data_IF_547621802853
#
_entry.id   IF_547621802853
#
_cell.length_a   1.000
_cell.length_b   1.000
_cell.length_c   1.000
_cell.angle_alpha   90.00
_cell.angle_beta   90.00
_cell.angle_gamma   90.00
#
_symmetry.space_group_name_H-M   'P 1'
#
loop_
_entity.id
_entity.type
_entity.pdbx_description
1 polymer ?
#
# COMPACT_ATOMS: atom_id res chain seq x y z
N UNK A 1 4.54 -8.08 -11.80
CA UNK A 1 3.89 -7.28 -10.08
C UNK A 1 4.73 -6.90 -9.60
N UNK A 2 4.33 -5.94 -8.86
CA UNK A 2 4.87 -4.80 -7.86
C UNK A 2 5.67 -5.00 -7.22
N UNK A 3 5.93 -6.41 -6.48
CA UNK A 3 6.85 -7.24 -5.73
C UNK A 3 7.97 -7.77 -6.89
N UNK A 4 7.73 -8.04 -7.88
CA UNK A 4 8.66 -8.23 -8.82
C UNK A 4 9.83 -6.95 -9.65
N UNK A 5 8.51 -6.23 -9.42
CA UNK A 5 9.35 -4.74 -10.24
C UNK A 5 9.82 -4.24 -9.11
N UNK A 6 9.99 -4.29 -7.50
CA UNK A 6 10.85 -4.12 -6.66
C UNK A 6 12.01 -4.30 -6.14
N UNK A 7 12.03 -5.45 -6.51
CA UNK A 7 12.96 -6.70 -6.72
C UNK A 7 13.66 -6.59 -7.64
N UNK A 8 13.42 -6.57 -9.08
CA UNK A 8 14.65 -6.05 -9.94
C UNK A 8 14.82 -4.39 -9.62
N UNK A 9 14.24 -3.32 -9.27
CA UNK A 9 14.56 -2.17 -9.09
C UNK A 9 16.19 -2.39 -7.69
N UNK A 10 15.92 -3.58 -6.62
CA UNK A 10 16.65 -3.44 -5.48
C UNK A 10 18.22 -3.96 -6.42
N UNK A 11 18.04 -4.74 -7.26
CA UNK A 11 18.73 -5.34 -7.88
C UNK A 11 19.67 -4.20 -8.70
N UNK A 12 18.91 -3.42 -9.52
CA UNK A 12 19.67 -2.48 -10.29
C UNK A 12 19.94 -1.37 -9.37
N UNK A 13 20.05 -1.22 -8.26
CA UNK A 13 20.26 0.38 -7.23
C UNK A 13 21.91 -0.77 -6.28
N UNK A 14 21.69 -2.19 -6.60
CA UNK A 14 22.82 -2.73 -5.92
C UNK A 14 22.56 -2.75 -4.51
N UNK A 15 21.32 -2.78 -3.91
CA UNK A 15 20.51 -2.32 -2.75
C UNK A 15 20.20 -4.17 -2.14
N UNK A 16 20.00 -5.07 -2.85
CA UNK A 16 19.61 -6.10 -2.75
C UNK A 16 19.63 -7.27 -1.04
N UNK A 17 21.14 -6.94 -1.07
CA UNK A 17 21.38 -7.00 0.15
C UNK A 17 20.61 -6.77 1.63
N UNK A 18 20.70 -5.34 1.86
CA UNK A 18 19.27 -4.89 2.69
C UNK A 18 17.82 -5.34 3.02
N UNK A 19 17.46 -6.28 2.03
CA UNK A 19 16.09 -6.52 2.29
C UNK A 19 16.17 -8.14 2.18
N UNK A 20 15.17 -8.83 2.70
CA UNK A 20 14.89 -10.45 2.57
C UNK A 20 13.71 -10.18 2.09
N UNK A 21 13.51 -10.98 0.80
CA UNK A 21 12.23 -11.34 -0.41
C UNK A 21 11.96 -12.56 0.31
N UNK A 22 10.55 -12.75 -0.08
CA UNK A 22 9.66 -13.95 0.56
C UNK A 22 8.65 -14.49 -0.70
N UNK A 23 8.90 -15.79 -1.61
CA UNK A 23 8.12 -15.65 -2.52
C UNK A 23 6.71 -16.51 -2.44
N UNK A 24 7.16 -17.16 -1.44
CA UNK A 24 5.88 -17.82 -1.00
C UNK A 24 4.36 -17.29 -0.55
N UNK A 25 4.58 -15.78 -0.01
CA UNK A 25 3.89 -14.94 0.51
C UNK A 25 4.44 -13.95 -0.22
N UNK A 26 3.98 -12.72 -0.77
CA UNK A 26 4.53 -11.43 -0.92
C UNK A 26 4.76 -10.36 -0.44
N UNK A 27 5.88 -10.23 0.22
CA UNK A 27 6.28 -9.80 1.55
C UNK A 27 8.29 -9.63 1.01
N UNK A 28 8.43 -8.25 1.95
CA UNK A 28 9.85 -7.84 2.20
C UNK A 28 10.24 -7.19 3.49
N UNK A 29 10.79 -7.80 3.52
CA UNK A 29 11.84 -7.25 4.98
C UNK A 29 13.32 -6.41 4.83
N UNK A 30 12.80 -5.33 5.73
CA UNK A 30 14.11 -4.42 5.45
C UNK A 30 14.85 -5.03 7.19
N UNK A 31 16.37 -5.73 6.71
CA UNK A 31 17.03 -6.01 7.65
C UNK A 31 17.58 -5.39 8.38
N UNK A 32 17.48 -4.14 8.59
CA UNK A 32 18.13 -3.42 9.59
C UNK A 32 17.11 -3.04 10.53
N UNK A 33 15.85 -2.82 10.15
CA UNK A 33 15.08 -2.51 11.12
C UNK A 33 13.60 -4.20 10.91
N UNK A 34 13.59 -4.49 10.58
CA UNK A 34 12.97 -5.63 10.66
C UNK A 34 11.06 -5.24 10.07
N UNK A 35 11.18 -4.01 9.52
CA UNK A 35 9.79 -3.77 9.17
C UNK A 35 9.63 -3.76 7.67
N UNK A 36 8.71 -4.37 7.55
CA UNK A 36 7.72 -5.32 6.48
C UNK A 36 6.92 -4.50 5.20
N UNK A 37 7.24 -4.09 3.85
CA UNK A 37 6.76 -4.16 2.62
C UNK A 37 5.59 -5.48 2.31
N UNK A 38 4.39 -5.44 2.70
CA UNK A 38 3.35 -6.21 2.18
C UNK A 38 2.67 -5.95 1.28
N UNK A 39 3.10 -6.91 0.24
CA UNK A 39 1.98 -6.72 -1.08
C UNK A 39 0.51 -7.78 -1.12
N UNK A 40 -0.68 -6.89 -1.23
CA UNK A 40 -1.81 -7.83 -1.19
C UNK A 40 -2.91 -7.04 -2.44
N UNK A 41 -3.12 -8.00 -2.89
CA UNK A 41 -4.72 -7.90 -4.36
C UNK A 41 -5.48 -7.04 -3.15
N UNK A 42 -6.55 -6.85 -3.40
CA UNK A 42 -8.08 -5.78 -3.19
C UNK A 42 -9.41 -6.88 -3.40
N UNK A 43 -9.00 -8.15 -3.97
CA UNK A 43 -9.61 -8.79 -4.15
C UNK A 43 -10.49 -9.96 -2.87
N UNK A 44 -9.60 -9.76 -1.54
CA UNK A 44 -9.87 -10.04 -0.55
C UNK A 44 -9.41 -9.33 0.76
N UNK A 45 -10.80 -8.02 0.83
CA UNK A 45 -10.72 -6.86 1.60
C UNK A 45 -10.61 -7.32 3.02
N UNK A 46 -10.87 -8.34 3.51
CA UNK A 46 -10.55 -9.25 4.77
C UNK A 46 -9.08 -9.47 5.04
N UNK A 47 -8.72 -10.03 4.49
CA UNK A 47 -6.77 -10.45 4.46
C UNK A 47 -6.07 -9.19 4.64
N UNK A 48 -6.76 -7.94 4.83
CA UNK A 48 -5.90 -6.58 4.26
C UNK A 48 -6.18 -6.34 5.79
N UNK A 49 -7.83 -5.98 6.36
CA UNK A 49 -7.94 -5.55 7.32
C UNK A 49 -7.65 -5.95 8.75
N UNK A 50 -7.21 -7.47 8.60
CA UNK A 50 -6.55 -8.56 9.65
C UNK A 50 -5.15 -8.62 9.69
N UNK A 51 -4.29 -7.84 9.10
CA UNK A 51 -2.89 -7.61 8.72
C UNK A 51 -2.61 -7.10 10.16
N UNK A 52 -1.33 -7.34 10.67
CA UNK A 52 -1.06 -7.11 11.91
C UNK A 52 0.62 -7.56 11.32
N UNK A 53 1.62 -6.43 11.99
CA UNK A 53 3.16 -6.55 12.03
C UNK A 53 3.55 -6.71 13.22
N UNK A 54 4.76 -6.72 13.43
CA UNK A 54 5.42 -7.83 14.34
C UNK A 54 6.68 -6.60 14.79
N UNK A 55 6.91 -5.80 13.59
CA UNK A 55 7.58 -4.62 14.21
C UNK A 55 7.08 -3.03 13.55
N UNK A 56 6.55 -2.08 14.23
CA UNK A 56 6.48 -0.84 14.03
C UNK A 56 4.72 -1.06 13.71
N UNK A 57 4.24 -0.08 12.93
CA UNK A 57 2.46 -0.09 12.13
C UNK A 57 2.47 0.20 11.23
N UNK A 58 1.60 -0.14 10.24
CA UNK A 58 1.05 -0.15 9.08
C UNK A 58 1.21 1.69 8.85
N UNK A 59 1.66 1.82 8.45
CA UNK A 59 1.95 3.58 8.33
C UNK A 59 1.50 4.41 6.64
N UNK A 60 1.85 3.49 6.10
CA UNK A 60 1.83 3.86 4.54
C UNK A 60 1.18 2.78 3.53
N UNK A 61 0.32 3.45 2.96
CA UNK A 61 -0.28 2.29 1.70
C UNK A 61 0.09 2.96 0.36
N UNK A 62 0.17 1.78 -0.51
CA UNK A 62 0.68 2.41 -2.50
C UNK A 62 -0.55 1.69 -2.86
N UNK A 63 -1.31 2.50 -3.68
CA UNK A 63 -2.29 1.61 -4.48
C UNK A 63 -2.10 2.09 -5.84
N UNK A 64 -0.94 0.64 -6.50
CA UNK A 64 -1.14 0.71 -7.93
C UNK A 64 -2.52 0.12 -8.62
N UNK A 65 -2.39 0.74 -10.05
CA UNK A 65 -3.56 0.88 -10.74
C UNK A 65 -4.82 0.38 -10.16
N UNK A 66 -4.96 1.97 -9.43
CA UNK A 66 -6.41 2.04 -8.93
C UNK A 66 -7.65 2.32 -9.70
N UNK A 67 -7.15 2.51 -10.73
CA UNK A 67 -8.80 2.07 -11.47
C UNK A 67 -9.28 0.54 -11.32
N UNK A 68 -8.56 -0.34 -11.45
CA UNK A 68 -9.06 -1.73 -11.19
C UNK A 68 -9.73 -2.12 -9.62
N UNK A 69 -9.86 -1.02 -8.71
CA UNK A 69 -10.59 -1.14 -8.02
C UNK A 69 -12.14 -0.91 -7.99
N UNK A 70 -13.00 -1.51 -8.16
CA UNK A 70 -14.45 -1.34 -8.34
C UNK A 70 -15.11 -0.41 -7.81
N UNK A 71 -14.83 -0.28 -6.11
CA UNK A 71 -15.71 1.05 -5.97
C UNK A 71 -14.95 1.65 -4.73
N UNK A 72 -15.46 2.99 -4.02
CA UNK A 72 -14.78 3.75 -3.28
C UNK A 72 -14.86 3.02 -2.00
N UNK A 73 -15.96 1.90 -1.57
CA UNK A 73 -15.92 1.20 -0.30
C UNK A 73 -15.13 0.35 -0.11
N UNK A 74 -14.46 -0.95 -0.97
CA UNK A 74 -13.22 -1.12 -1.25
C UNK A 74 -11.93 -0.48 -0.97
N UNK A 75 -11.52 0.26 -1.30
CA UNK A 75 -10.32 1.75 -1.04
C UNK A 75 -11.03 2.08 0.33
N UNK A 76 -11.67 2.59 0.79
CA UNK A 76 -11.99 3.17 2.29
C UNK A 76 -11.93 2.38 3.52
N UNK A 77 -12.59 1.26 2.99
CA UNK A 77 -12.25 0.19 3.99
C UNK A 77 -10.66 -0.23 4.24
N UNK A 78 -10.03 -0.54 3.78
CA UNK A 78 -8.38 -0.50 3.91
C UNK A 78 -7.77 0.48 4.40
N UNK A 79 -8.54 1.97 4.10
CA UNK A 79 -7.59 3.33 4.49
C UNK A 79 -7.71 2.94 5.72
N UNK A 80 -9.11 2.70 6.31
CA UNK A 80 -9.52 2.99 7.20
C UNK A 80 -8.80 1.93 8.59
N UNK A 81 -8.52 0.72 8.01
CA UNK A 81 -8.04 -0.17 8.60
C UNK A 81 -6.13 -0.05 8.71
N UNK A 82 -6.23 0.60 8.26
CA UNK A 82 -4.85 1.56 8.10
C UNK A 82 -4.50 2.62 9.28
N UNK A 83 -5.69 2.98 10.00
CA UNK A 83 -5.61 4.41 10.70
C UNK A 83 -5.71 3.56 12.06
N UNK A 84 -4.91 3.04 12.64
CA UNK A 84 -4.43 2.49 13.92
C UNK A 84 -3.43 4.00 14.57
N UNK A 85 -3.41 4.06 15.47
CA UNK A 85 -2.38 5.63 16.18
C UNK A 85 -1.30 4.64 16.71
N UNK A 86 -0.24 5.55 16.53
CA UNK A 86 0.71 5.45 17.35
C UNK A 86 0.94 6.51 17.95
N UNK A 87 1.14 6.71 19.60
CA UNK A 87 1.58 8.27 20.10
C UNK A 87 3.02 8.16 20.08
N UNK A 88 3.35 8.72 18.98
CA UNK A 88 4.90 8.88 18.81
C UNK A 88 4.90 10.25 18.08
N UNK A 89 5.73 11.36 18.34
CA UNK A 89 5.93 13.06 17.53
C UNK A 89 5.89 12.91 16.33
N UNK A 90 6.55 12.06 15.88
CA UNK A 90 7.30 11.92 13.84
C UNK A 90 5.92 10.68 13.22
N UNK A 91 5.16 10.47 13.96
CA UNK A 91 3.99 9.53 13.23
C UNK A 91 3.69 10.67 12.04
N UNK A 92 4.13 9.85 10.55
CA UNK A 92 3.41 9.89 9.58
C UNK A 92 2.71 8.89 8.85
N UNK A 93 1.08 9.27 8.25
CA UNK A 93 0.72 8.12 7.56
C UNK A 93 0.64 8.61 6.53
N UNK A 94 0.67 7.89 5.23
CA UNK A 94 0.52 8.66 3.87
C UNK A 94 -0.24 7.47 3.20
N UNK A 95 -0.73 8.04 2.22
CA UNK A 95 -1.76 6.81 1.18
C UNK A 95 -1.03 7.36 -0.12
N UNK A 96 -0.78 6.43 -0.83
CA UNK A 96 -0.27 7.24 -2.27
C UNK A 96 -1.07 6.08 -2.84
N UNK A 97 -1.49 6.82 -4.42
CA UNK A 97 -3.06 5.96 -5.31
C UNK A 97 -2.08 6.74 -6.54
N UNK A 98 -1.57 5.31 -7.49
CA UNK A 98 -1.30 5.58 -8.74
C UNK A 98 -2.28 4.89 -9.92
N UNK A 99 -2.51 5.40 -10.73
CA UNK A 99 -3.55 4.81 -12.06
C UNK A 99 -3.15 5.92 -13.16
N UNK A 100 -3.83 5.15 -14.19
CA UNK A 100 -4.32 5.51 -15.77
C UNK A 100 -5.78 6.24 -15.71
N UNK A 101 -5.47 7.62 -16.19
CA UNK A 101 -6.89 7.97 -16.11
C UNK A 101 -7.58 7.82 -17.45
N UNK A 102 -8.61 6.47 -17.35
CA UNK A 102 -9.32 6.29 -18.56
C UNK A 102 -10.85 6.57 -18.58
N UNK A 103 -11.32 6.83 -17.50
CA UNK A 103 -12.56 7.13 -17.69
C UNK A 103 -13.50 8.11 -16.38
N UNK A 104 -14.05 9.18 -16.76
CA UNK A 104 -14.40 10.58 -15.75
C UNK A 104 -15.74 10.05 -14.97
N UNK A 105 -16.59 8.61 -15.17
CA UNK A 105 -17.80 8.43 -14.00
C UNK A 105 -16.66 7.47 -13.04
N UNK A 106 -15.63 7.12 -13.01
CA UNK A 106 -15.12 6.59 -12.36
C UNK A 106 -15.00 6.99 -10.40
N UNK A 107 -14.94 6.34 -9.88
CA UNK A 107 -15.25 6.62 -8.24
C UNK A 107 -13.95 7.79 -7.94
N UNK A 108 -12.61 7.48 -8.70
CA UNK A 108 -11.49 7.92 -8.26
C UNK A 108 -11.60 9.49 -8.29
N UNK A 109 -12.23 9.97 -9.35
CA UNK A 109 -12.17 11.61 -10.11
C UNK A 109 -13.36 12.05 -8.78
N UNK A 110 -14.19 11.64 -8.22
CA UNK A 110 -15.35 12.11 -7.18
C UNK A 110 -14.17 12.16 -6.02
N UNK A 111 -13.71 11.52 -5.92
CA UNK A 111 -13.02 11.37 -4.82
C UNK A 111 -12.01 12.04 -4.54
N UNK A 112 -10.89 12.05 -5.30
CA UNK A 112 -9.81 12.99 -5.20
C UNK A 112 -9.53 14.11 -6.19
N UNK A 113 -10.39 14.62 -6.81
CA UNK A 113 -10.41 15.84 -7.99
C UNK A 113 -11.87 16.69 -8.42
N UNK A 114 -12.75 16.01 -7.93
CA UNK A 114 -14.05 17.23 -7.46
C UNK A 114 -14.11 18.11 -6.27
N UNK A 115 -14.58 19.54 -7.34
CA UNK A 115 -14.05 20.58 -6.29
C UNK A 115 -14.96 20.73 -4.78
N UNK A 116 -15.95 19.66 -4.49
CA UNK A 116 -16.60 19.58 -3.41
C UNK A 116 -15.16 19.11 -2.80
N UNK A 117 -14.95 18.20 -2.34
CA UNK A 117 -13.71 17.32 -1.78
C UNK A 117 -12.63 18.31 -1.35
N UNK A 118 -12.08 19.74 -1.21
CA UNK A 118 -11.05 20.40 -1.24
C UNK A 118 -11.12 21.18 0.41
#
# INVERSE_FOLDING_TARGET
STYTDFKWACNVLGVTHLFKFNESLPEITVKATGQKILFRGLDDELKITSITVDVGSLCWAWFEEAYQIETEDKFSTVVESIRGSLDVPDFFKQITVTFNPWNERHWLKRVFFDEETS
#
